data_IF_407329693029
#
_entry.id   IF_407329693029
#
_cell.length_a   1.000
_cell.length_b   1.000
_cell.length_c   1.000
_cell.angle_alpha   90.00
_cell.angle_beta   90.00
_cell.angle_gamma   90.00
#
_symmetry.space_group_name_H-M   'P 1'
#
loop_
_entity.id
_entity.type
_entity.pdbx_description
1 polymer ?
#
# COMPACT_ATOMS: atom_id res chain seq x y z
N UNK A 1 -9.94 17.88 -0.58
CA UNK A 1 -10.53 17.81 0.26
C UNK A 1 -9.72 16.74 1.04
N UNK A 2 -10.24 17.43 2.45
CA UNK A 2 -9.07 16.28 3.52
C UNK A 2 -9.77 15.05 3.18
N UNK A 3 -9.76 13.79 2.71
CA UNK A 3 -10.75 13.00 3.61
C UNK A 3 -10.07 12.33 4.11
N UNK A 4 -10.80 11.64 5.00
CA UNK A 4 -9.88 10.93 5.88
C UNK A 4 -10.10 11.35 7.69
N UNK A 5 -10.93 11.89 8.04
CA UNK A 5 -11.26 12.98 9.57
C UNK A 5 -11.63 11.67 10.39
N UNK A 6 -11.64 11.43 11.81
CA UNK A 6 -12.24 10.48 12.33
C UNK A 6 -13.41 10.32 12.49
N UNK A 7 -14.32 11.57 12.05
CA UNK A 7 -16.43 11.41 11.96
C UNK A 7 -16.39 10.73 10.30
N UNK A 8 -15.38 10.59 9.22
CA UNK A 8 -15.33 10.24 7.91
C UNK A 8 -15.47 8.76 7.88
N UNK A 9 -14.42 8.00 8.43
CA UNK A 9 -14.07 6.70 8.40
C UNK A 9 -15.12 5.53 9.10
N UNK A 10 -16.19 5.15 8.54
CA UNK A 10 -17.45 4.43 9.25
C UNK A 10 -17.23 3.85 10.15
N UNK A 11 -15.49 3.01 10.22
CA UNK A 11 -15.29 1.94 11.11
C UNK A 11 -14.47 2.55 12.06
N UNK A 12 -14.14 4.23 12.35
CA UNK A 12 -13.69 5.16 13.56
C UNK A 12 -14.17 5.01 15.02
N UNK A 13 -15.97 5.09 14.90
CA UNK A 13 -16.98 4.86 16.10
C UNK A 13 -16.27 2.94 16.46
N UNK A 14 -16.32 2.12 15.74
CA UNK A 14 -16.24 0.81 15.90
C UNK A 14 -15.33 0.47 16.69
N UNK A 15 -13.62 1.14 15.83
CA UNK A 15 -12.54 1.07 16.71
C UNK A 15 -12.03 1.80 17.79
N UNK A 16 -12.41 2.90 17.93
CA UNK A 16 -12.62 4.08 19.42
C UNK A 16 -13.70 3.01 20.21
N UNK A 17 -14.63 1.91 19.54
CA UNK A 17 -15.38 1.58 21.09
C UNK A 17 -14.69 0.56 21.38
N UNK A 18 -13.62 -0.19 19.98
CA UNK A 18 -12.80 -1.47 20.84
C UNK A 18 -11.60 -1.26 21.56
N UNK A 19 -11.20 -0.48 21.21
CA UNK A 19 -9.89 0.40 21.72
C UNK A 19 -10.24 0.51 23.11
N UNK A 20 -11.12 1.91 23.40
CA UNK A 20 -11.61 1.79 24.45
C UNK A 20 -12.33 0.76 25.63
N UNK A 21 -13.09 -0.29 24.99
CA UNK A 21 -13.00 -1.28 25.60
C UNK A 21 -12.01 -2.25 26.27
N UNK A 22 -11.48 -2.32 25.19
CA UNK A 22 -9.97 -3.01 26.19
C UNK A 22 -9.16 -2.43 26.97
N UNK A 23 -8.91 -0.64 26.93
CA UNK A 23 -8.12 -0.12 27.52
C UNK A 23 -8.99 -0.24 28.95
N UNK A 24 -10.56 -0.12 29.06
CA UNK A 24 -11.11 -0.64 30.25
C UNK A 24 -11.27 -1.94 30.73
N UNK A 25 -11.07 -2.32 29.83
CA UNK A 25 -11.23 -3.99 30.54
C UNK A 25 -9.66 -4.53 30.92
N UNK A 26 -8.70 -4.23 30.39
CA UNK A 26 -7.40 -4.80 30.85
C UNK A 26 -6.46 -4.06 31.26
N UNK A 27 -6.57 -2.31 31.50
CA UNK A 27 -6.23 -1.38 32.40
C UNK A 27 -6.86 -1.07 33.68
N UNK A 28 -7.98 -0.43 33.89
CA UNK A 28 -8.99 -0.25 34.85
C UNK A 28 -9.42 -1.01 35.72
N UNK A 29 -9.18 -2.44 35.50
CA UNK A 29 -9.79 -3.61 36.04
C UNK A 29 -8.38 -4.64 36.70
N UNK A 30 -7.18 -3.95 36.94
CA UNK A 30 -5.98 -4.63 36.98
C UNK A 30 -5.08 -3.63 37.41
N UNK A 31 -4.93 -3.67 38.84
CA UNK A 31 -3.99 -2.39 39.61
C UNK A 31 -2.61 -2.25 39.23
N UNK A 32 -2.17 -3.91 38.52
CA UNK A 32 -0.77 -3.84 38.01
C UNK A 32 -0.27 -3.09 37.00
N UNK A 33 -1.97 -3.48 36.24
CA UNK A 33 -1.76 -2.84 34.39
C UNK A 33 -2.19 -1.13 34.65
N UNK A 34 -2.87 -0.67 35.82
CA UNK A 34 -3.06 0.61 35.91
C UNK A 34 -1.77 1.74 36.55
N UNK A 35 -1.34 0.83 37.35
CA UNK A 35 0.17 1.24 37.69
C UNK A 35 1.38 1.23 36.45
N UNK A 36 1.54 0.43 35.44
CA UNK A 36 2.09 0.53 34.43
C UNK A 36 1.50 1.63 32.94
N UNK A 37 0.33 1.91 33.40
CA UNK A 37 -0.64 2.91 32.04
C UNK A 37 0.56 3.88 31.56
N UNK A 38 0.99 4.63 32.83
CA UNK A 38 1.52 5.28 32.46
C UNK A 38 3.07 5.08 31.34
N UNK A 39 3.48 4.21 31.51
CA UNK A 39 4.89 3.45 31.15
C UNK A 39 4.39 2.91 29.87
N UNK A 40 3.03 2.04 29.74
CA UNK A 40 2.36 1.25 28.38
C UNK A 40 2.10 3.06 27.30
N UNK A 41 1.27 3.70 27.57
CA UNK A 41 0.79 4.54 27.08
C UNK A 41 1.63 5.76 26.30
N UNK A 42 2.78 6.03 27.46
CA UNK A 42 3.66 7.05 26.93
C UNK A 42 3.63 8.29 26.99
N UNK A 43 1.73 8.62 27.61
CA UNK A 43 1.48 9.77 27.36
C UNK A 43 1.08 10.25 26.11
N UNK A 44 1.28 9.17 25.31
CA UNK A 44 0.41 9.64 23.75
C UNK A 44 -1.11 9.44 23.70
N UNK A 45 -1.96 10.55 23.13
CA UNK A 45 -3.57 10.42 23.36
C UNK A 45 -3.98 8.93 22.10
N UNK A 46 -4.84 8.05 22.72
CA UNK A 46 -4.84 6.99 22.45
C UNK A 46 -6.06 7.19 20.89
N UNK A 47 -5.37 8.14 19.59
CA UNK A 47 -5.94 8.28 18.24
C UNK A 47 -5.12 7.69 17.51
N UNK A 48 -5.89 7.10 16.89
CA UNK A 48 -5.74 6.79 15.37
C UNK A 48 -5.04 8.06 14.18
N UNK A 49 -3.74 8.26 15.10
CA UNK A 49 -3.30 9.72 14.15
C UNK A 49 -1.88 9.23 13.23
N UNK A 50 -2.42 9.09 11.95
CA UNK A 50 -1.70 9.12 11.09
C UNK A 50 -1.61 9.67 10.27
N UNK A 51 -0.53 10.53 9.71
CA UNK A 51 -0.56 11.21 8.24
C UNK A 51 -1.37 10.63 7.18
N UNK A 52 -2.58 10.91 6.81
CA UNK A 52 -3.12 10.52 5.12
C UNK A 52 -2.32 10.24 3.98
N UNK A 53 -0.89 9.66 4.74
CA UNK A 53 -0.16 9.18 3.14
C UNK A 53 0.52 7.68 3.44
N UNK A 54 1.35 7.78 2.24
CA UNK A 54 1.68 6.12 2.08
C UNK A 54 3.03 6.81 2.52
N UNK A 55 3.88 6.23 3.21
CA UNK A 55 5.37 5.90 3.41
C UNK A 55 5.81 5.38 2.20
N UNK A 56 7.23 5.84 1.67
CA UNK A 56 7.81 4.84 0.87
C UNK A 56 8.75 4.19 1.66
N UNK A 57 8.80 3.01 0.62
CA UNK A 57 8.99 1.87 1.04
C UNK A 57 10.66 1.73 0.47
N UNK A 58 11.74 1.12 1.53
CA UNK A 58 12.89 0.73 0.75
C UNK A 58 13.19 0.37 -0.59
N UNK A 59 13.88 0.74 -1.73
CA UNK A 59 14.10 0.16 -2.66
C UNK A 59 14.94 -1.18 -3.01
N UNK A 60 15.29 -1.35 -1.91
CA UNK A 60 16.45 -2.66 -2.01
C UNK A 60 15.67 -3.63 -2.38
N UNK A 61 15.79 -4.65 -3.26
CA UNK A 61 14.73 -5.84 -3.00
C UNK A 61 13.69 -5.67 -3.93
N UNK A 62 13.41 -4.43 -3.98
CA UNK A 62 11.92 -4.22 -4.95
C UNK A 62 11.49 -4.84 -6.24
N UNK A 63 12.67 -5.16 -6.93
CA UNK A 63 12.69 -5.57 -8.47
C UNK A 63 12.26 -6.89 -8.08
N UNK A 64 12.17 -7.58 -6.88
CA UNK A 64 11.48 -9.30 -6.49
C UNK A 64 10.25 -8.94 -6.01
N UNK A 65 9.43 -7.85 -5.88
CA UNK A 65 8.01 -7.62 -5.15
C UNK A 65 7.45 -7.23 -6.20
N UNK A 66 6.61 -7.63 -7.34
CA UNK A 66 5.50 -7.22 -8.09
C UNK A 66 4.16 -7.97 -7.35
N UNK A 67 3.32 -7.30 -7.03
CA UNK A 67 2.75 -6.04 -7.93
C UNK A 67 3.50 -4.80 -6.80
N UNK A 68 3.01 -3.87 -7.79
CA UNK A 68 3.62 -2.44 -7.00
C UNK A 68 2.63 -1.42 -6.92
N UNK A 69 3.01 -0.43 -6.06
CA UNK A 69 1.56 0.45 -4.75
C UNK A 69 1.40 -0.02 -3.57
N UNK A 70 0.87 0.62 -2.38
CA UNK A 70 0.44 0.18 -1.24
C UNK A 70 -0.33 -1.18 -1.76
N UNK A 71 -1.68 -0.89 -2.55
CA UNK A 71 -2.64 -2.07 -2.99
C UNK A 71 -2.50 -3.06 -4.16
N UNK A 72 -1.01 -2.89 -4.32
CA UNK A 72 -0.79 -3.78 -5.70
C UNK A 72 -1.28 -3.70 -6.90
N UNK A 73 -1.61 -2.07 -7.03
CA UNK A 73 -2.75 -2.27 -8.41
C UNK A 73 -1.62 -1.88 -9.79
N UNK A 74 -0.12 -1.85 -9.53
CA UNK A 74 0.51 -1.41 -11.13
C UNK A 74 1.22 -2.86 -10.80
N UNK A 75 1.17 -3.61 -12.04
CA UNK A 75 1.72 -4.86 -12.35
C UNK A 75 3.56 -5.17 -12.64
N UNK A 76 3.64 -3.78 -13.28
CA UNK A 76 5.31 -3.63 -12.96
C UNK A 76 6.21 -2.20 -13.04
N UNK A 77 7.39 -2.42 -12.72
CA UNK A 77 7.86 -1.12 -12.12
C UNK A 77 8.09 -0.16 -13.53
N UNK A 78 7.85 -0.92 -14.61
CA UNK A 78 8.18 -0.10 -15.76
C UNK A 78 6.57 0.73 -16.24
N UNK A 79 5.50 0.30 -15.91
CA UNK A 79 4.13 0.97 -15.74
C UNK A 79 3.91 1.66 -14.69
N UNK A 80 4.85 1.63 -13.46
CA UNK A 80 5.34 2.71 -12.43
C UNK A 80 5.09 3.94 -12.48
N UNK A 81 6.01 3.62 -13.90
CA UNK A 81 7.11 4.73 -14.39
C UNK A 81 6.42 5.64 -15.61
N UNK A 82 5.00 4.76 -16.04
CA UNK A 82 4.05 5.84 -17.03
C UNK A 82 3.10 6.33 -16.25
N UNK A 83 2.57 7.70 -17.19
CA UNK A 83 1.13 8.36 -16.72
C UNK A 83 0.30 7.49 -16.25
N UNK A 84 -0.64 7.23 -14.91
CA UNK A 84 -1.49 6.98 -14.75
C UNK A 84 -2.50 6.34 -16.21
N UNK A 85 -2.69 6.79 -16.93
CA UNK A 85 -3.58 6.90 -17.96
C UNK A 85 -3.23 5.34 -19.21
N UNK A 86 -1.82 5.16 -19.31
CA UNK A 86 -0.68 4.48 -20.01
C UNK A 86 -0.99 3.12 -19.02
N UNK A 87 -1.43 3.21 -17.74
CA UNK A 87 -1.45 2.04 -16.81
C UNK A 87 -2.49 0.69 -17.25
N UNK A 88 -2.02 -0.40 -17.04
CA UNK A 88 -2.94 -1.52 -17.13
C UNK A 88 -4.11 -1.31 -16.31
N UNK A 89 -5.18 -1.57 -16.61
CA UNK A 89 -6.60 -1.42 -15.87
C UNK A 89 -7.14 -2.62 -14.85
N UNK A 90 -6.80 -3.74 -15.90
CA UNK A 90 -7.44 -5.07 -15.90
C UNK A 90 -6.02 -6.12 -15.95
N UNK A 91 -5.83 -6.79 -15.14
CA UNK A 91 -4.92 -8.11 -14.97
C UNK A 91 -5.01 -8.90 -13.98
N UNK A 92 -4.36 -10.01 -14.38
CA UNK A 92 -4.68 -11.70 -13.22
C UNK A 92 -2.89 -11.68 -12.49
N UNK A 93 -3.35 -12.14 -11.46
CA UNK A 93 -2.53 -12.39 -10.21
C UNK A 93 -2.60 -14.17 -9.57
N UNK A 94 -1.71 -14.33 -9.51
CA UNK A 94 -1.22 -16.19 -8.91
C UNK A 94 -0.60 -16.59 -10.01
N UNK A 95 -0.43 -15.74 -10.95
CA UNK A 95 1.30 -16.88 -12.09
C UNK A 95 2.41 -16.56 -10.94
N UNK A 96 3.27 -17.19 -11.37
CA UNK A 96 4.46 -17.48 -11.44
C UNK A 96 5.27 -16.68 -12.33
N UNK A 97 5.10 -16.48 -13.46
CA UNK A 97 5.54 -15.78 -14.44
C UNK A 97 5.96 -14.60 -14.34
N UNK A 98 7.51 -14.42 -14.68
CA UNK A 98 7.58 -13.16 -14.67
C UNK A 98 8.60 -12.26 -15.76
N UNK A 99 7.85 -10.98 -15.77
CA UNK A 99 8.72 -10.53 -17.01
C UNK A 99 10.00 -9.89 -16.17
N UNK A 100 11.13 -10.16 -16.57
CA UNK A 100 12.30 -9.46 -16.46
C UNK A 100 12.77 -8.44 -17.01
N UNK A 101 12.47 -7.77 -17.91
CA UNK A 101 12.52 -7.16 -18.70
C UNK A 101 11.86 -5.92 -17.83
N UNK A 102 10.05 -5.78 -17.75
CA UNK A 102 9.58 -4.72 -17.28
C UNK A 102 9.99 -4.12 -15.71
N UNK A 103 10.60 -5.64 -15.44
CA UNK A 103 10.61 -5.73 -13.74
C UNK A 103 8.98 -6.27 -13.33
N UNK A 104 8.62 -7.33 -12.83
CA UNK A 104 6.93 -7.87 -12.64
C UNK A 104 6.26 -8.27 -13.06
N UNK A 105 4.99 -8.81 -13.17
CA UNK A 105 3.96 -9.37 -13.76
C UNK A 105 3.71 -9.54 -15.43
N UNK A 106 3.51 -10.61 -15.75
CA UNK A 106 3.62 -10.97 -16.95
C UNK A 106 1.73 -10.69 -17.35
N UNK A 107 1.51 -9.54 -17.80
CA UNK A 107 0.33 -9.13 -18.06
C UNK A 107 -0.36 -9.44 -19.75
N UNK A 108 -1.43 -10.35 -19.61
CA UNK A 108 -1.82 -11.41 -20.07
C UNK A 108 -3.20 -11.77 -20.34
N UNK A 109 -3.64 -13.10 -21.10
CA UNK A 109 -4.66 -13.53 -21.08
C UNK A 109 -5.02 -14.29 -19.48
N UNK A 110 -6.20 -14.74 -18.91
CA UNK A 110 -6.77 -14.93 -18.06
C UNK A 110 -6.18 -16.92 -17.85
N UNK A 111 -5.77 -17.32 -16.81
CA UNK A 111 -5.36 -18.80 -16.61
C UNK A 111 -6.17 -19.32 -15.77
N UNK A 112 -6.14 -20.14 -15.69
CA UNK A 112 -7.18 -21.14 -14.22
C UNK A 112 -6.41 -20.95 -13.13
N UNK A 113 -7.47 -20.22 -12.62
CA UNK A 113 -6.89 -19.84 -10.84
C UNK A 113 -6.92 -18.83 -10.73
N UNK A 114 -6.65 -18.00 -11.91
CA UNK A 114 -5.84 -16.36 -11.43
C UNK A 114 -7.20 -15.51 -10.98
N UNK A 115 -6.96 -14.79 -10.33
CA UNK A 115 -7.59 -13.95 -9.82
C UNK A 115 -7.71 -12.33 -10.54
N UNK A 116 -8.47 -12.02 -11.33
CA UNK A 116 -9.15 -10.67 -11.73
C UNK A 116 -8.44 -9.54 -10.85
N UNK A 117 -7.37 -8.38 -11.10
CA UNK A 117 -7.93 -7.57 -10.12
C UNK A 117 -8.28 -6.38 -11.38
N UNK A 118 -9.28 -5.75 -11.28
CA UNK A 118 -9.29 -4.31 -11.75
C UNK A 118 -9.29 -3.14 -10.74
N UNK A 119 -8.73 -2.51 -11.51
CA UNK A 119 -8.17 -0.87 -10.80
C UNK A 119 -9.56 0.35 -10.78
N UNK A 120 -10.47 -0.29 -11.15
CA UNK A 120 -11.66 0.36 -11.39
C UNK A 120 -12.38 0.80 -9.93
N UNK A 121 -12.04 -0.41 -9.49
CA UNK A 121 -12.75 -1.27 -8.01
C UNK A 121 -12.55 -0.36 -6.71
N UNK A 122 -13.31 -0.15 -5.39
CA UNK A 122 -13.05 0.44 -4.44
C UNK A 122 -12.01 0.14 -3.95
N UNK A 123 -10.75 1.10 -3.99
CA UNK A 123 -9.58 0.28 -3.26
C UNK A 123 -8.69 -0.06 -4.31
N UNK A 124 -8.70 -0.52 -5.33
CA UNK A 124 -7.91 -1.08 -6.40
C UNK A 124 -7.52 -0.14 -7.21
N UNK A 125 -7.48 1.78 -6.78
CA UNK A 125 -6.82 2.11 -7.83
C UNK A 125 -5.77 1.96 -8.38
N UNK A 126 -4.93 2.37 -9.51
CA UNK A 126 -3.69 2.42 -9.66
C UNK A 126 -3.11 3.79 -9.91
N UNK A 127 -4.21 4.73 -9.20
CA UNK A 127 -3.39 6.31 -9.33
C UNK A 127 -2.60 6.49 -8.47
N UNK A 128 -1.72 7.85 -8.46
CA UNK A 128 -0.68 8.14 -7.98
C UNK A 128 0.68 7.74 -7.90
N UNK A 129 1.50 7.94 -7.86
CA UNK A 129 3.07 7.75 -7.87
C UNK A 129 3.33 8.64 -9.22
N UNK A 130 3.48 9.88 -9.47
CA UNK A 130 3.31 10.46 -11.00
C UNK A 130 4.55 11.24 -11.33
N UNK A 131 5.64 10.44 -10.48
CA UNK A 131 7.03 11.00 -10.45
C UNK A 131 7.57 10.74 -11.34
N UNK A 132 8.50 10.98 -12.50
CA UNK A 132 9.33 10.77 -13.47
C UNK A 132 8.29 9.98 -14.68
N UNK A 133 7.44 10.38 -14.57
CA UNK A 133 6.51 9.93 -15.95
C UNK A 133 6.62 10.55 -16.96
N UNK A 134 7.09 12.10 -17.22
CA UNK A 134 8.00 12.81 -17.79
C UNK A 134 9.41 11.92 -17.97
N UNK A 135 9.71 11.38 -17.80
CA UNK A 135 11.04 10.41 -18.08
C UNK A 135 11.30 10.30 -19.82
N UNK A 136 12.34 10.58 -20.31
CA UNK A 136 12.64 10.08 -21.66
C UNK A 136 12.86 8.37 -21.35
N UNK A 137 12.03 7.47 -22.81
CA UNK A 137 12.27 6.27 -22.75
C UNK A 137 13.31 5.42 -22.61
N UNK A 138 14.98 6.15 -23.12
CA UNK A 138 15.80 5.62 -22.72
C UNK A 138 16.31 5.81 -21.23
N UNK A 139 15.81 6.99 -20.40
CA UNK A 139 16.11 7.35 -18.91
C UNK A 139 15.49 6.48 -18.31
N UNK A 140 14.25 6.11 -18.56
CA UNK A 140 13.19 5.07 -17.89
C UNK A 140 13.66 3.81 -17.38
N UNK A 141 14.19 3.09 -19.29
CA UNK A 141 15.17 1.91 -19.09
C UNK A 141 16.39 2.10 -18.13
N UNK A 142 17.01 2.84 -18.25
CA UNK A 142 18.36 3.12 -17.31
C UNK A 142 17.81 3.12 -15.64
N UNK A 143 16.67 3.95 -15.62
CA UNK A 143 16.78 3.48 -14.01
C UNK A 143 15.71 2.21 -14.02
N UNK A 144 15.32 1.76 -14.37
CA UNK A 144 14.81 0.20 -14.17
C UNK A 144 15.97 -0.73 -14.09
N UNK A 145 16.88 -0.67 -14.88
CA UNK A 145 18.04 -1.27 -14.82
C UNK A 145 19.61 -1.10 -13.40
N UNK A 146 18.86 0.31 -13.30
CA UNK A 146 19.59 0.80 -11.61
C UNK A 146 18.59 -0.17 -10.57
N UNK A 147 17.03 0.03 -11.01
CA UNK A 147 16.61 -0.05 -9.61
C UNK A 147 17.00 -1.99 -9.53
N UNK A 148 17.03 -2.76 -10.72
CA UNK A 148 17.63 -3.97 -10.83
C UNK A 148 18.67 -4.74 -9.76
N UNK A 149 19.52 -3.65 -9.20
CA UNK A 149 21.28 -3.62 -9.12
C UNK A 149 21.20 -3.17 -7.17
N UNK A 150 19.66 -2.81 -6.79
CA UNK A 150 18.83 -2.76 -5.72
C UNK A 150 18.78 -4.07 -4.43
#
# INVERSE_FOLDING_TARGET
>A
EKVGGPGQILYYRVAELLTGKIVDQFVKQSPDNAQAEQEIDTGRPDEFGGPTAYRARPLNGLWATPPYLHNGSVPSLYELLLPTAQRTRVFYVGAWEFDPEKVGLVVGSPFPGAFTFDTRLPGNSNAGHEYGTDLSDSDRWALIEYLKTL
#
